data_IF_559156287095
#
_entry.id   IF_559156287095
#
_cell.length_a   1.000
_cell.length_b   1.000
_cell.length_c   1.000
_cell.angle_alpha   90.00
_cell.angle_beta   90.00
_cell.angle_gamma   90.00
#
_symmetry.space_group_name_H-M   'P 1'
#
loop_
_entity.id
_entity.type
_entity.pdbx_description
1 polymer ?
#
# COMPACT_ATOMS: atom_id res chain seq x y z
N UNK A 1 -23.94 24.91 6.32
CA UNK A 1 -23.61 23.09 6.04
C UNK A 1 -22.25 23.09 5.49
N UNK A 2 -21.77 22.71 6.39
CA UNK A 2 -19.94 22.52 5.52
C UNK A 2 -20.42 20.91 4.92
N UNK A 3 -19.52 21.00 3.60
CA UNK A 3 -19.37 19.64 3.32
C UNK A 3 -17.67 18.72 3.77
N UNK A 4 -18.24 17.78 4.70
CA UNK A 4 -17.14 17.57 5.46
C UNK A 4 -16.86 15.89 6.15
N UNK A 5 -16.41 14.75 5.47
CA UNK A 5 -16.56 13.63 5.83
C UNK A 5 -17.33 13.00 7.05
N UNK A 6 -18.18 12.24 6.36
CA UNK A 6 -18.98 11.00 7.01
C UNK A 6 -17.98 10.03 6.97
N UNK A 7 -17.47 9.93 8.54
CA UNK A 7 -17.11 9.27 8.91
C UNK A 7 -18.67 8.57 9.86
N UNK A 8 -19.07 7.38 9.17
CA UNK A 8 -20.23 6.77 10.01
C UNK A 8 -19.41 5.32 10.98
N UNK A 9 -18.78 5.56 12.11
CA UNK A 9 -18.33 4.94 13.08
C UNK A 9 -19.33 3.70 13.49
N UNK A 10 -19.19 2.36 13.54
CA UNK A 10 -19.86 1.52 14.38
C UNK A 10 -20.03 1.80 15.48
N UNK A 11 -21.47 1.73 16.03
CA UNK A 11 -21.35 2.51 17.57
C UNK A 11 -20.40 1.94 18.29
N UNK A 12 -19.73 2.57 19.09
CA UNK A 12 -18.49 2.06 19.95
C UNK A 12 -18.70 3.01 20.85
N UNK A 13 -18.50 2.20 22.04
CA UNK A 13 -17.55 2.86 23.41
C UNK A 13 -16.79 2.32 23.67
N UNK A 14 -15.91 3.99 23.59
CA UNK A 14 -14.22 4.15 23.82
C UNK A 14 -14.16 4.45 24.61
N UNK A 15 -13.07 4.45 25.13
CA UNK A 15 -11.94 4.72 26.23
C UNK A 15 -10.56 4.59 26.27
N UNK A 16 -10.43 6.03 26.42
CA UNK A 16 -8.70 6.69 26.98
C UNK A 16 -8.63 6.48 28.00
N UNK A 17 -7.30 5.31 28.09
CA UNK A 17 -6.46 5.29 29.66
C UNK A 17 -5.42 6.08 29.43
N UNK A 18 -5.71 6.81 30.23
CA UNK A 18 -3.99 7.77 29.45
C UNK A 18 -3.18 8.12 30.83
N UNK A 19 -2.22 7.31 30.57
CA UNK A 19 -0.90 7.92 31.83
C UNK A 19 -0.69 9.45 31.57
N UNK A 20 -0.96 9.49 33.15
CA UNK A 20 -0.31 10.78 33.86
C UNK A 20 0.81 10.75 35.26
N UNK A 21 1.41 9.33 35.05
CA UNK A 21 2.44 9.35 36.53
C UNK A 21 3.46 10.28 36.29
N UNK A 22 3.98 10.01 37.20
CA UNK A 22 5.70 10.94 36.98
C UNK A 22 6.58 11.47 36.01
N UNK A 23 6.48 10.33 35.21
CA UNK A 23 7.54 9.91 33.95
C UNK A 23 7.01 11.05 32.61
N UNK A 24 5.95 11.07 32.77
CA UNK A 24 4.92 11.90 31.64
C UNK A 24 5.38 13.27 32.18
N UNK A 25 6.13 14.28 31.53
CA UNK A 25 6.09 15.95 32.18
C UNK A 25 4.67 16.47 31.78
N UNK A 26 4.18 17.76 32.38
CA UNK A 26 3.54 18.28 31.79
C UNK A 26 3.12 18.37 30.70
N UNK A 27 4.15 19.29 29.55
CA UNK A 27 4.19 19.36 28.46
C UNK A 27 4.15 18.64 27.17
N UNK A 28 4.25 16.98 27.75
CA UNK A 28 4.18 15.53 27.10
C UNK A 28 2.43 14.79 27.54
N UNK A 29 1.96 15.23 28.52
CA UNK A 29 0.52 15.45 28.44
C UNK A 29 -0.19 16.01 27.63
N UNK A 30 -0.16 17.29 27.66
CA UNK A 30 -0.18 18.37 26.73
C UNK A 30 -1.01 17.73 25.34
N UNK A 31 0.43 17.32 25.17
CA UNK A 31 0.52 16.20 23.82
C UNK A 31 -0.59 14.53 23.75
N UNK A 32 -0.99 13.97 24.86
CA UNK A 32 -1.76 13.07 24.92
C UNK A 32 -3.11 13.94 24.63
N UNK A 33 -3.10 14.96 25.41
CA UNK A 33 -4.55 15.68 25.40
C UNK A 33 -4.92 16.19 23.81
N UNK A 34 -4.11 16.41 23.14
CA UNK A 34 -3.87 16.96 21.53
C UNK A 34 -4.26 15.80 20.94
N UNK A 35 -3.61 14.23 21.02
CA UNK A 35 -4.00 13.33 20.61
C UNK A 35 -5.49 12.92 20.64
N UNK A 36 -5.39 12.55 21.67
CA UNK A 36 -7.19 12.09 22.66
C UNK A 36 -8.41 13.26 21.74
N UNK A 37 -7.69 14.70 21.00
CA UNK A 37 -8.74 15.66 20.84
C UNK A 37 -9.00 15.40 19.42
N UNK A 38 -7.78 14.94 19.02
CA UNK A 38 -7.56 14.72 17.47
C UNK A 38 -8.61 13.80 16.82
N UNK A 39 -8.65 12.57 17.81
CA UNK A 39 -9.36 10.92 17.85
C UNK A 39 -10.55 11.23 17.32
N UNK A 40 -11.00 12.10 18.81
CA UNK A 40 -12.45 12.54 18.73
C UNK A 40 -13.04 13.25 17.44
N UNK A 41 -12.36 14.13 17.23
CA UNK A 41 -12.49 15.27 16.20
C UNK A 41 -12.48 14.50 14.58
N UNK A 42 -12.27 13.07 14.81
CA UNK A 42 -12.08 12.25 13.63
C UNK A 42 -13.58 11.52 13.57
N UNK A 43 -14.19 11.10 15.10
CA UNK A 43 -15.02 10.15 14.77
C UNK A 43 -16.41 10.63 14.85
N UNK A 44 -17.53 10.16 14.06
CA UNK A 44 -18.52 10.15 14.61
C UNK A 44 -19.45 9.86 16.19
N UNK A 45 -19.39 11.11 16.50
CA UNK A 45 -19.66 11.27 18.23
C UNK A 45 -20.84 11.40 18.43
N UNK A 46 -21.75 10.44 19.77
CA UNK A 46 -22.90 10.45 19.73
C UNK A 46 -23.77 9.64 20.70
N UNK A 47 -25.22 9.73 21.38
CA UNK A 47 -25.43 8.90 22.13
C UNK A 47 -25.84 7.08 21.49
N UNK A 48 -26.11 7.13 20.07
CA UNK A 48 -26.09 6.53 18.94
C UNK A 48 -24.92 5.76 18.00
N UNK A 49 -24.00 6.63 18.00
CA UNK A 49 -22.91 6.28 17.66
C UNK A 49 -21.65 6.06 18.92
N UNK A 50 -20.43 6.87 18.28
CA UNK A 50 -19.60 6.79 19.17
C UNK A 50 -19.75 7.38 20.69
N UNK A 51 -20.15 6.79 21.40
CA UNK A 51 -19.55 7.76 23.24
C UNK A 51 -17.79 7.17 23.58
N UNK A 52 -17.76 8.03 24.25
CA UNK A 52 -16.78 8.64 24.48
C UNK A 52 -16.05 8.90 25.82
N UNK A 53 -15.18 8.10 26.90
CA UNK A 53 -14.26 8.15 27.82
C UNK A 53 -13.42 8.50 28.18
N UNK A 54 -13.10 8.87 29.19
CA UNK A 54 -11.05 9.56 29.73
C UNK A 54 -10.99 8.97 30.98
N UNK A 55 -9.91 8.02 30.97
CA UNK A 55 -9.54 7.56 32.20
C UNK A 55 -8.15 8.23 32.56
N UNK A 56 -7.68 8.74 33.52
CA UNK A 56 -6.66 9.52 33.90
C UNK A 56 -5.56 8.72 34.70
N UNK A 57 -4.62 8.77 34.54
CA UNK A 57 -4.07 7.56 35.89
C UNK A 57 -2.79 8.05 36.00
N UNK A 58 -2.26 7.59 37.74
CA UNK A 58 -1.28 7.14 38.11
C UNK A 58 -1.10 5.98 39.23
N UNK A 59 -0.31 6.25 40.20
CA UNK A 59 -1.13 5.63 41.49
C UNK A 59 -2.37 5.34 42.14
N UNK A 60 -3.30 6.48 41.48
CA UNK A 60 -4.49 6.39 41.60
C UNK A 60 -5.43 6.64 40.21
N UNK A 61 -6.64 6.06 40.04
CA UNK A 61 -7.24 6.05 38.59
C UNK A 61 -8.32 6.76 38.97
N UNK A 62 -8.51 7.99 37.82
CA UNK A 62 -9.47 8.90 37.91
C UNK A 62 -10.61 8.98 37.19
N UNK A 63 -12.04 8.64 36.79
CA UNK A 63 -12.90 9.22 35.63
C UNK A 63 -12.97 10.25 35.05
N UNK A 64 -12.39 11.19 34.13
CA UNK A 64 -12.22 12.38 34.40
C UNK A 64 -13.49 12.68 32.78
N UNK A 65 -14.45 11.60 32.06
CA UNK A 65 -15.13 11.39 31.31
C UNK A 65 -15.71 10.08 31.24
N UNK A 66 -16.88 10.16 31.15
CA UNK A 66 -18.01 9.05 31.44
C UNK A 66 -18.87 8.78 30.43
N UNK A 67 -18.73 7.76 30.05
CA UNK A 67 -19.41 7.18 28.50
C UNK A 67 -20.77 7.70 28.59
N UNK A 68 -21.11 8.08 29.27
CA UNK A 68 -22.64 9.35 29.72
C UNK A 68 -22.55 10.86 29.81
N UNK A 69 -21.44 11.39 29.57
CA UNK A 69 -21.00 12.46 29.46
C UNK A 69 -21.02 13.68 28.45
N UNK A 70 -20.60 14.41 28.07
CA UNK A 70 -21.34 15.53 26.92
C UNK A 70 -21.30 14.86 25.64
N UNK A 71 -22.46 14.54 25.08
CA UNK A 71 -22.30 13.75 23.92
C UNK A 71 -21.60 14.42 22.54
N UNK A 72 -21.54 15.65 22.68
CA UNK A 72 -21.24 16.66 21.48
C UNK A 72 -19.56 16.99 21.69
N UNK A 73 -18.93 16.96 19.99
CA UNK A 73 -17.86 16.76 19.65
C UNK A 73 -16.88 18.39 20.71
N UNK A 74 -18.07 19.30 21.22
CA UNK A 74 -17.29 20.25 21.51
C UNK A 74 -17.27 20.01 23.19
N UNK A 75 -18.00 19.66 23.95
CA UNK A 75 -18.14 19.53 24.98
C UNK A 75 -17.04 18.58 25.55
N UNK A 76 -16.91 17.33 24.73
CA UNK A 76 -15.69 16.21 24.80
C UNK A 76 -14.78 16.91 24.94
N UNK A 77 -13.65 18.03 24.00
CA UNK A 77 -13.00 18.58 23.91
C UNK A 77 -12.79 19.79 24.78
N UNK A 78 -13.83 20.01 25.33
CA UNK A 78 -13.86 21.17 26.35
C UNK A 78 -13.14 20.44 27.90
N UNK A 79 -13.86 19.58 28.02
CA UNK A 79 -14.07 18.40 28.68
C UNK A 79 -12.01 17.70 28.60
N UNK A 80 -11.74 17.24 27.92
CA UNK A 80 -10.43 16.79 27.51
C UNK A 80 -9.33 17.66 28.12
N UNK A 81 -9.58 19.08 27.50
CA UNK A 81 -8.50 20.28 27.39
C UNK A 81 -8.52 20.39 29.16
N UNK A 82 -9.57 20.42 29.86
CA UNK A 82 -9.64 20.40 31.50
C UNK A 82 -8.57 19.75 32.09
N UNK A 83 -8.72 18.32 31.84
CA UNK A 83 -7.90 17.25 32.67
C UNK A 83 -5.96 17.65 33.32
N UNK A 84 -6.02 17.46 34.43
CA UNK A 84 -4.81 17.46 34.78
C UNK A 84 -4.43 16.77 35.41
N UNK A 85 -3.12 16.28 34.97
CA UNK A 85 -2.03 15.51 35.30
C UNK A 85 -1.61 15.09 36.83
N UNK A 86 -1.57 13.57 37.31
CA UNK A 86 -1.67 13.27 38.62
C UNK A 86 -0.48 13.18 39.16
N UNK A 87 1.04 12.80 38.46
CA UNK A 87 2.02 13.19 38.41
C UNK A 87 3.26 11.85 39.84
N UNK A 88 2.17 10.92 39.87
CA UNK A 88 2.00 9.85 40.88
C UNK A 88 2.70 8.39 40.19
N UNK A 89 2.39 7.24 40.92
CA UNK A 89 3.61 5.77 40.47
C UNK A 89 2.70 5.70 38.91
N UNK A 90 2.77 4.53 38.95
CA UNK A 90 2.60 3.86 37.23
C UNK A 90 1.64 2.87 37.47
N UNK A 91 0.27 2.82 37.60
CA UNK A 91 -0.84 1.73 37.98
C UNK A 91 -1.51 1.53 37.19
N UNK A 92 -0.99 0.98 35.94
CA UNK A 92 -1.64 0.45 34.64
C UNK A 92 -2.67 -1.01 34.57
N UNK A 93 -2.07 -1.76 35.59
CA UNK A 93 -3.06 -2.83 35.79
C UNK A 93 -4.03 -2.35 36.42
N UNK A 94 -4.12 -1.61 37.27
CA UNK A 94 -5.53 -0.79 38.15
C UNK A 94 -5.96 0.06 36.87
N UNK A 95 -5.68 0.71 36.09
CA UNK A 95 -6.64 1.21 35.14
C UNK A 95 -6.76 0.72 34.03
N UNK A 96 -6.76 -0.36 33.94
CA UNK A 96 -7.57 -1.48 32.80
C UNK A 96 -8.58 -1.91 34.27
N UNK A 97 -8.14 -2.18 34.72
CA UNK A 97 -9.36 -3.31 35.63
C UNK A 97 -10.30 -2.38 36.04
N UNK A 98 -10.04 -1.07 36.13
CA UNK A 98 -11.18 0.05 36.68
C UNK A 98 -11.77 -0.18 35.63
N UNK A 99 -10.96 0.34 34.27
CA UNK A 99 -11.94 0.71 33.03
C UNK A 99 -12.72 -0.71 32.50
N UNK A 100 -12.74 -1.58 32.92
CA UNK A 100 -13.26 -3.02 32.73
C UNK A 100 -14.63 -2.96 33.99
N UNK A 101 -14.52 -2.35 34.57
CA UNK A 101 -14.84 -3.04 36.30
C UNK A 101 -16.43 -1.71 36.64
N UNK A 102 -15.95 -0.31 36.02
CA UNK A 102 -16.40 0.97 36.36
C UNK A 102 -16.81 1.51 34.77
N UNK A 103 -16.00 2.02 34.17
CA UNK A 103 -16.00 2.83 32.53
C UNK A 103 -16.83 2.39 31.65
N UNK A 104 -16.79 1.13 31.28
CA UNK A 104 -17.87 0.17 30.50
C UNK A 104 -18.94 -0.54 30.86
N UNK A 105 -19.23 -0.09 32.73
CA UNK A 105 -20.12 -0.23 33.24
C UNK A 105 -21.55 0.78 32.64
N UNK A 106 -23.00 0.00 32.38
CA UNK A 106 -23.81 0.80 32.61
C UNK A 106 -24.24 2.06 33.40
N UNK A 107 -23.43 2.31 34.46
CA UNK A 107 -23.55 2.99 35.38
C UNK A 107 -22.76 4.25 35.06
N UNK A 108 -22.15 4.63 34.11
CA UNK A 108 -21.02 4.92 33.67
C UNK A 108 -21.57 5.45 32.56
N UNK A 109 -22.95 4.94 31.49
CA UNK A 109 -23.26 4.77 30.49
C UNK A 109 -23.05 3.77 29.66
N UNK A 110 -22.02 2.70 29.66
CA UNK A 110 -21.48 1.90 28.84
C UNK A 110 -22.70 0.89 28.46
N UNK A 111 -22.91 0.81 27.04
CA UNK A 111 -24.18 -0.30 26.19
C UNK A 111 -23.96 -1.36 26.50
N UNK A 112 -23.28 -2.54 27.29
CA UNK A 112 -23.25 -4.10 27.43
C UNK A 112 -22.98 -4.33 26.52
N UNK A 113 -23.05 -5.79 25.94
CA UNK A 113 -22.35 -6.81 24.98
C UNK A 113 -23.47 -7.23 24.16
N UNK A 114 -24.45 -6.38 24.00
CA UNK A 114 -25.49 -6.42 22.73
C UNK A 114 -24.54 -6.35 21.36
N UNK A 115 -25.53 -7.08 20.41
CA UNK A 115 -24.11 -7.51 18.78
C UNK A 115 -23.75 -6.45 18.03
N UNK A 116 -24.57 -4.87 18.70
CA UNK A 116 -24.29 -4.21 17.54
C UNK A 116 -23.56 -2.76 18.03
N UNK A 117 -22.87 -3.11 19.21
CA UNK A 117 -21.58 -2.14 19.53
C UNK A 117 -20.35 -2.65 19.70
N UNK A 118 -18.83 -2.18 19.65
CA UNK A 118 -17.84 -2.76 20.47
C UNK A 118 -17.44 -1.60 21.39
N UNK A 119 -16.84 -2.31 22.31
CA UNK A 119 -15.94 -2.08 23.35
C UNK A 119 -14.38 -1.59 23.25
N UNK A 120 -13.86 -0.55 23.27
CA UNK A 120 -12.63 0.02 22.44
C UNK A 120 -11.76 -0.01 23.64
N UNK A 121 -10.82 -0.32 24.27
CA UNK A 121 -9.81 0.86 24.93
C UNK A 121 -8.96 1.61 24.72
N UNK A 122 -8.33 2.46 24.49
CA UNK A 122 -6.80 3.38 23.96
C UNK A 122 -6.14 3.35 25.24
N UNK A 123 -4.89 2.24 25.62
CA UNK A 123 -3.89 2.45 26.63
C UNK A 123 -3.07 3.64 26.07
N UNK A 124 -2.42 4.54 27.09
CA UNK A 124 -1.48 5.14 26.09
C UNK A 124 -0.60 5.39 27.30
N UNK A 125 0.77 4.75 27.70
CA UNK A 125 2.14 4.99 28.66
C UNK A 125 3.07 5.04 27.88
N UNK A 126 4.10 5.70 29.29
CA UNK A 126 5.60 5.76 28.88
C UNK A 126 6.37 4.69 29.59
N UNK A 127 5.74 4.21 30.60
CA UNK A 127 6.39 3.28 31.83
C UNK A 127 6.33 2.54 31.64
N UNK A 128 7.11 1.23 32.62
CA UNK A 128 6.89 0.71 33.05
C UNK A 128 6.12 0.43 34.15
N UNK A 129 4.61 -0.48 33.76
CA UNK A 129 3.64 -0.51 34.83
C UNK A 129 4.26 -1.15 36.56
N UNK A 130 3.72 -0.54 37.58
CA UNK A 130 4.10 -0.85 38.87
C UNK A 130 3.59 -2.10 39.27
N UNK A 131 2.14 -2.62 38.63
CA UNK A 131 1.32 -3.69 38.85
C UNK A 131 1.21 -4.91 37.74
N UNK A 132 0.46 -5.95 38.17
CA UNK A 132 0.07 -6.85 37.62
C UNK A 132 -0.65 -6.53 36.24
N UNK A 133 -0.16 -6.50 34.52
CA UNK A 133 -1.02 -5.62 33.68
C UNK A 133 -1.72 -6.93 32.94
N UNK A 134 -1.29 -8.32 33.14
CA UNK A 134 -1.22 -9.82 32.05
C UNK A 134 -3.20 -9.92 32.79
N UNK A 135 -3.15 -10.11 34.01
CA UNK A 135 -4.66 -10.83 34.58
C UNK A 135 -5.59 -9.43 33.96
N UNK A 136 -5.38 -8.12 34.49
CA UNK A 136 -5.82 -7.40 34.28
C UNK A 136 -6.74 -7.16 32.48
N UNK A 137 -5.37 -7.49 32.12
CA UNK A 137 -5.79 -7.26 30.26
C UNK A 137 -6.80 -8.56 30.10
N UNK A 138 -6.20 -9.65 30.54
CA UNK A 138 -7.05 -10.90 30.54
C UNK A 138 -8.86 -10.88 30.72
N UNK A 139 -8.76 -10.26 31.76
CA UNK A 139 -10.24 -10.07 31.74
C UNK A 139 -11.01 -9.57 30.85
N UNK A 140 -10.18 -7.70 30.80
CA UNK A 140 -10.75 -6.92 29.58
C UNK A 140 -11.20 -7.28 28.62
N UNK A 141 -10.26 -8.23 28.10
CA UNK A 141 -10.51 -8.71 26.56
C UNK A 141 -11.62 -10.05 26.74
N UNK A 142 -11.60 -10.51 27.97
CA UNK A 142 -12.69 -11.43 28.25
C UNK A 142 -14.04 -10.83 28.40
N UNK A 143 -14.67 -9.80 28.68
CA UNK A 143 -15.07 -8.86 29.02
C UNK A 143 -15.45 -8.33 27.37
N UNK A 144 -15.18 -8.68 26.09
CA UNK A 144 -15.20 -8.45 24.92
C UNK A 144 -14.37 -6.91 24.47
N UNK A 145 -13.83 -6.66 25.47
CA UNK A 145 -13.11 -4.70 25.75
C UNK A 145 -11.94 -5.33 24.57
N UNK A 146 -12.13 -5.02 23.32
CA UNK A 146 -10.52 -4.36 22.05
C UNK A 146 -9.73 -3.49 22.70
N UNK A 147 -8.39 -4.05 23.00
CA UNK A 147 -7.14 -2.90 23.78
C UNK A 147 -6.31 -2.69 22.75
N UNK A 148 -6.62 -1.39 22.33
CA UNK A 148 -4.96 -0.84 21.33
C UNK A 148 -4.18 -0.18 22.98
N UNK A 149 -2.90 -0.76 22.75
CA UNK A 149 -1.52 -0.52 23.41
C UNK A 149 -0.48 0.65 22.58
N UNK A 150 -0.36 1.77 23.43
CA UNK A 150 0.23 2.54 22.72
C UNK A 150 1.59 2.98 23.44
N UNK A 151 2.57 2.73 23.17
CA UNK A 151 3.70 2.95 23.83
C UNK A 151 4.51 3.62 23.06
N UNK A 152 4.86 5.08 24.62
CA UNK A 152 5.68 6.04 23.92
C UNK A 152 6.97 6.27 24.63
N UNK A 153 8.44 6.49 23.94
CA UNK A 153 9.71 6.83 24.57
C UNK A 153 10.15 5.46 24.99
N UNK A 154 10.65 5.09 26.51
CA UNK A 154 11.15 3.99 26.65
C UNK A 154 10.32 2.65 27.85
N UNK A 155 9.54 2.64 26.80
CA UNK A 155 8.35 1.49 27.09
C UNK A 155 8.69 -0.03 26.96
N UNK A 156 8.64 -0.77 27.84
CA UNK A 156 8.91 -2.58 27.78
C UNK A 156 7.80 -3.02 25.99
N UNK A 157 8.02 -3.41 25.42
CA UNK A 157 7.01 -4.07 24.35
C UNK A 157 6.57 -5.26 24.82
N UNK A 158 6.91 -6.03 25.69
CA UNK A 158 6.56 -7.30 26.43
C UNK A 158 5.32 -7.17 27.10
N UNK A 159 5.76 -5.87 27.97
CA UNK A 159 4.60 -5.51 28.52
C UNK A 159 3.26 -5.38 27.63
N UNK A 160 3.12 -4.12 26.57
CA UNK A 160 2.47 -3.57 25.59
C UNK A 160 1.46 -4.94 24.86
N UNK A 161 2.49 -5.96 24.45
CA UNK A 161 1.49 -7.24 24.30
C UNK A 161 1.22 -7.78 25.08
N UNK A 162 1.30 -8.01 26.33
CA UNK A 162 0.44 -8.76 27.31
C UNK A 162 -0.47 -7.77 27.58
N UNK A 163 -0.74 -6.91 26.85
CA UNK A 163 -2.07 -5.45 27.10
C UNK A 163 -2.79 -5.60 26.07
N UNK A 164 -2.03 -5.29 24.80
CA UNK A 164 -3.15 -5.14 23.08
C UNK A 164 -3.80 -6.85 23.11
N UNK A 165 -4.88 -6.29 22.57
CA UNK A 165 -5.34 -7.85 22.35
C UNK A 165 -4.72 -8.15 20.76
N UNK A 166 -5.28 -9.41 20.18
CA UNK A 166 -5.28 -9.96 18.87
C UNK A 166 -5.59 -9.04 17.62
N UNK A 167 -5.27 -9.00 16.93
CA UNK A 167 -3.66 -9.44 16.21
C UNK A 167 -2.80 -8.39 17.04
N UNK A 168 -1.28 -8.52 17.25
CA UNK A 168 -0.41 -7.85 17.88
C UNK A 168 0.00 -6.66 17.00
N UNK A 169 -0.02 -6.86 15.80
CA UNK A 169 0.67 -5.99 14.70
C UNK A 169 -0.05 -4.71 14.38
N UNK A 170 -1.53 -5.36 14.92
CA UNK A 170 -2.87 -3.82 14.79
C UNK A 170 -2.63 -3.48 16.26
N UNK A 171 -2.45 -3.87 17.25
CA UNK A 171 -3.00 -3.53 18.08
C UNK A 171 -2.04 -2.87 19.56
N UNK A 172 -0.93 -2.79 19.29
CA UNK A 172 0.22 -2.54 19.59
C UNK A 172 1.09 -1.65 18.45
N UNK A 173 1.12 -0.24 19.11
CA UNK A 173 1.83 0.89 18.41
C UNK A 173 2.67 1.47 19.48
N UNK A 174 3.95 1.61 18.95
CA UNK A 174 5.06 2.21 19.15
C UNK A 174 4.99 3.54 18.68
N UNK A 175 5.75 4.85 19.62
CA UNK A 175 6.27 5.52 18.95
C UNK A 175 7.55 6.22 20.47
N UNK A 176 8.53 6.50 19.31
CA UNK A 176 10.21 7.32 20.02
C UNK A 176 9.65 8.37 20.95
N UNK A 177 8.65 9.35 20.94
CA UNK A 177 8.12 10.38 21.51
C UNK A 177 6.71 10.83 21.23
N UNK A 178 6.03 11.61 22.61
CA UNK A 178 5.32 11.84 22.65
C UNK A 178 4.83 13.38 21.15
N UNK A 179 5.82 13.83 20.41
CA UNK A 179 5.51 14.77 19.63
C UNK A 179 5.26 13.69 18.28
N UNK A 180 5.48 12.40 18.49
CA UNK A 180 5.14 12.00 17.13
C UNK A 180 3.75 11.03 16.96
N UNK A 181 3.13 10.99 18.66
CA UNK A 181 1.98 10.24 18.54
C UNK A 181 0.86 10.66 18.29
N UNK A 182 0.70 12.13 17.45
CA UNK A 182 -0.69 12.23 16.73
C UNK A 182 -0.15 12.12 15.21
N UNK A 183 1.06 11.29 14.36
CA UNK A 183 0.54 10.30 13.72
C UNK A 183 -0.10 9.18 13.45
N UNK A 184 -0.98 8.79 14.61
CA UNK A 184 -1.42 7.58 15.02
C UNK A 184 -2.83 8.19 15.21
N UNK A 185 -3.08 9.23 14.50
CA UNK A 185 -4.74 9.71 14.71
C UNK A 185 -5.36 9.11 13.28
N UNK A 186 -4.21 8.39 12.25
CA UNK A 186 -5.17 8.44 10.97
C UNK A 186 -5.46 7.15 11.05
N UNK A 187 -4.30 6.36 11.47
CA UNK A 187 -4.49 5.18 12.12
C UNK A 187 -5.99 4.30 12.63
N UNK A 188 -6.38 5.12 14.06
CA UNK A 188 -7.37 5.36 14.58
C UNK A 188 -8.82 5.95 13.99
N UNK A 189 -8.53 6.78 12.67
CA UNK A 189 -9.95 6.84 12.17
C UNK A 189 -10.07 5.77 11.22
N UNK A 190 -8.67 5.09 10.48
CA UNK A 190 -9.28 4.17 9.62
C UNK A 190 -9.69 2.89 10.00
N UNK A 191 -9.43 2.47 11.42
CA UNK A 191 -9.95 1.31 12.41
C UNK A 191 -11.34 1.91 12.90
N UNK A 192 -11.50 2.88 12.95
CA UNK A 192 -13.03 3.46 13.71
C UNK A 192 -14.04 3.23 12.97
N UNK A 193 -14.35 3.87 11.59
CA UNK A 193 -14.80 4.42 10.77
C UNK A 193 -15.38 2.89 10.09
N UNK A 194 -16.43 3.04 10.11
CA UNK A 194 -17.30 2.02 9.58
C UNK A 194 -17.40 2.98 8.27
N UNK A 195 -17.12 2.41 6.70
CA UNK A 195 -17.01 2.95 5.21
C UNK A 195 -19.01 3.65 5.74
N UNK A 196 -18.87 4.99 6.00
CA UNK A 196 -20.75 5.74 5.31
C UNK A 196 -20.40 4.99 3.48
N UNK A 197 -21.50 4.77 3.32
CA UNK A 197 -21.32 4.31 2.12
C UNK A 197 -21.94 5.74 1.40
N UNK A 198 -20.97 6.39 1.60
CA UNK A 198 -20.79 7.89 0.65
C UNK A 198 -21.69 7.52 -1.19
N UNK A 199 -21.77 6.50 -1.37
CA UNK A 199 -22.38 6.32 -2.26
C UNK A 199 -24.00 6.46 -2.14
N UNK A 200 -24.14 5.69 -1.28
CA UNK A 200 -25.63 5.24 -0.84
C UNK A 200 -26.65 6.61 -0.17
N UNK A 201 -25.26 7.77 0.00
CA UNK A 201 -25.77 8.98 0.47
C UNK A 201 -26.65 9.60 -0.78
N UNK A 202 -26.45 9.50 -1.85
CA UNK A 202 -27.22 10.45 -3.04
C UNK A 202 -26.18 11.62 -3.14
N UNK A 203 -25.65 11.85 -2.44
CA UNK A 203 -24.57 12.97 -2.60
C UNK A 203 -23.13 13.13 -2.85
N UNK A 204 -22.70 12.38 -4.19
CA UNK A 204 -21.51 12.17 -4.91
C UNK A 204 -21.64 12.68 -6.36
N UNK A 205 -20.51 12.92 -6.86
CA UNK A 205 -20.42 13.77 -8.20
C UNK A 205 -20.15 12.51 -9.40
N UNK A 206 -19.69 11.11 -8.67
CA UNK A 206 -19.89 10.43 -9.71
C UNK A 206 -20.89 10.33 -10.99
N UNK A 207 -20.07 9.84 -12.39
CA UNK A 207 -20.98 9.62 -13.60
C UNK A 207 -21.55 8.65 -13.69
N UNK A 208 -20.74 7.33 -13.39
CA UNK A 208 -21.45 5.96 -13.42
C UNK A 208 -21.28 5.27 -12.35
N UNK A 209 -19.94 4.98 -11.74
CA UNK A 209 -20.15 4.08 -10.50
C UNK A 209 -19.49 5.01 -9.36
N UNK A 210 -20.06 5.02 -8.36
CA UNK A 210 -19.49 5.22 -6.93
C UNK A 210 -18.93 4.33 -6.13
N UNK A 211 -17.63 4.17 -5.94
CA UNK A 211 -17.15 3.06 -4.57
C UNK A 211 -16.82 3.43 -3.53
N UNK A 212 -17.23 3.63 -2.43
CA UNK A 212 -17.58 3.79 -0.93
C UNK A 212 -15.63 3.67 -0.54
N UNK A 213 -15.24 4.13 0.20
CA UNK A 213 -13.84 3.74 0.60
C UNK A 213 -13.77 4.11 1.63
N UNK A 214 -12.97 4.11 3.17
CA UNK A 214 -13.02 4.35 4.38
C UNK A 214 -12.69 5.74 4.82
N UNK A 215 -14.35 6.53 5.11
CA UNK A 215 -14.11 8.09 4.88
C UNK A 215 -14.62 8.83 3.76
N UNK A 216 -14.06 8.12 2.68
CA UNK A 216 -14.79 9.18 1.39
C UNK A 216 -15.11 7.81 0.63
N UNK A 217 -15.39 8.46 -0.72
CA UNK A 217 -15.63 7.65 -1.74
C UNK A 217 -14.60 8.05 -3.26
N UNK A 218 -14.73 7.52 -4.53
CA UNK A 218 -14.17 7.46 -5.37
C UNK A 218 -15.07 6.74 -6.67
N UNK A 219 -15.25 7.65 -7.75
CA UNK A 219 -15.99 7.49 -8.77
C UNK A 219 -14.84 6.46 -9.29
N UNK A 220 -15.68 5.50 -10.21
CA UNK A 220 -15.52 4.46 -10.91
C UNK A 220 -16.18 4.20 -12.11
N UNK A 221 -15.91 3.63 -13.63
CA UNK A 221 -16.84 3.50 -14.39
C UNK A 221 -17.27 2.14 -14.86
N UNK A 222 -18.23 1.89 -15.56
CA UNK A 222 -18.92 0.51 -15.70
C UNK A 222 -17.87 -0.10 -16.92
N UNK A 223 -17.51 -1.40 -16.95
CA UNK A 223 -16.99 -1.84 -18.15
C UNK A 223 -16.97 -1.17 -19.39
N UNK A 224 -15.86 -1.11 -20.17
CA UNK A 224 -15.49 -0.38 -21.23
C UNK A 224 -15.81 1.38 -21.02
N UNK A 225 -15.40 2.01 -20.07
CA UNK A 225 -15.48 3.08 -19.41
C UNK A 225 -14.32 3.25 -18.64
N UNK A 226 -13.38 4.81 -18.75
CA UNK A 226 -12.36 4.99 -18.37
C UNK A 226 -12.38 6.27 -17.63
N UNK A 227 -12.19 6.58 -16.01
CA UNK A 227 -12.56 7.57 -14.98
C UNK A 227 -11.29 8.76 -15.82
N UNK A 228 -11.96 9.86 -15.85
CA UNK A 228 -11.48 11.15 -16.17
C UNK A 228 -10.76 11.91 -15.19
N UNK A 229 -9.66 13.05 -15.82
CA UNK A 229 -8.81 13.49 -14.85
C UNK A 229 -9.63 14.57 -13.75
N UNK A 230 -10.94 14.27 -13.66
CA UNK A 230 -11.71 15.44 -12.93
C UNK A 230 -12.28 14.17 -11.47
N UNK A 231 -11.74 13.14 -11.74
CA UNK A 231 -12.01 11.96 -10.72
C UNK A 231 -13.41 11.51 -10.71
N UNK A 232 -14.28 12.13 -11.71
CA UNK A 232 -15.64 12.16 -11.59
C UNK A 232 -16.47 11.64 -12.64
N UNK A 233 -16.13 12.23 -13.99
CA UNK A 233 -16.83 12.02 -15.00
C UNK A 233 -15.98 10.58 -15.99
N UNK A 234 -16.86 9.63 -16.57
CA UNK A 234 -16.33 8.49 -17.32
C UNK A 234 -16.31 8.99 -19.08
N UNK A 235 -15.09 8.75 -19.52
CA UNK A 235 -15.06 8.90 -20.70
C UNK A 235 -15.36 7.30 -20.86
N UNK A 236 -16.01 6.92 -22.54
CA UNK A 236 -15.97 5.55 -22.80
C UNK A 236 -14.87 5.11 -22.91
N UNK A 237 -14.29 4.16 -22.49
CA UNK A 237 -12.63 3.72 -23.18
C UNK A 237 -13.31 3.40 -24.93
N UNK A 238 -13.12 4.04 -25.53
CA UNK A 238 -13.00 4.15 -27.19
C UNK A 238 -12.80 2.49 -26.98
N UNK A 239 -13.30 1.82 -27.01
CA UNK A 239 -13.71 -0.05 -27.73
C UNK A 239 -14.01 -0.01 -28.84
N UNK A 240 -12.43 0.50 -29.42
CA UNK A 240 -12.70 1.76 -30.85
C UNK A 240 -11.39 2.67 -30.84
N UNK A 241 -9.83 1.17 -30.93
CA UNK A 241 -9.14 1.62 -31.10
C UNK A 241 -7.69 1.45 -30.01
N UNK A 242 -8.09 2.16 -28.68
CA UNK A 242 -7.81 2.24 -27.33
C UNK A 242 -7.06 1.29 -26.64
N UNK A 243 -7.54 -0.39 -26.52
CA UNK A 243 -6.84 -1.71 -25.87
C UNK A 243 -5.82 -2.04 -26.55
N UNK A 244 -5.02 -1.51 -27.67
CA UNK A 244 -4.01 -2.92 -28.34
C UNK A 244 -2.79 -2.28 -27.73
N UNK A 245 -1.91 -3.44 -27.55
CA UNK A 245 -0.65 -3.57 -27.12
C UNK A 245 0.21 -4.26 -27.98
N UNK A 246 1.11 -4.02 -28.10
CA UNK A 246 2.40 -4.57 -28.88
C UNK A 246 3.79 -4.90 -27.73
N UNK A 247 3.40 -6.91 -27.37
CA UNK A 247 4.74 -6.48 -26.45
C UNK A 247 5.60 -7.64 -27.52
N UNK A 248 7.06 -7.42 -27.06
CA UNK A 248 7.78 -8.42 -27.36
C UNK A 248 8.75 -8.95 -26.98
N UNK A 249 9.10 -10.34 -26.18
CA UNK A 249 9.95 -10.73 -25.67
C UNK A 249 11.07 -10.57 -26.47
N UNK A 250 12.40 -10.34 -25.69
CA UNK A 250 13.97 -11.05 -25.91
C UNK A 250 14.32 -11.81 -24.60
N UNK A 251 14.34 -12.99 -24.95
CA UNK A 251 15.19 -13.95 -24.25
C UNK A 251 16.40 -14.69 -24.35
N UNK A 252 17.49 -14.42 -23.52
CA UNK A 252 18.41 -14.92 -23.44
C UNK A 252 18.41 -16.81 -23.24
N UNK A 253 19.55 -16.99 -24.22
CA UNK A 253 19.04 -18.13 -24.59
C UNK A 253 20.81 -18.81 -24.77
N UNK A 254 21.79 -17.89 -24.53
CA UNK A 254 22.87 -18.04 -23.64
C UNK A 254 23.24 -19.15 -22.86
N UNK A 255 24.49 -19.87 -23.22
CA UNK A 255 25.21 -21.27 -21.99
C UNK A 255 24.82 -20.79 -20.60
N UNK A 256 25.52 -19.66 -20.43
CA UNK A 256 25.22 -19.68 -18.89
C UNK A 256 23.67 -20.18 -18.34
N UNK A 257 22.41 -19.73 -18.99
CA UNK A 257 20.94 -19.94 -18.80
C UNK A 257 21.39 -21.45 -18.04
N UNK A 258 21.83 -22.44 -19.29
CA UNK A 258 21.43 -23.96 -18.86
C UNK A 258 20.16 -24.51 -19.09
N UNK A 259 19.79 -25.67 -20.00
CA UNK A 259 18.35 -25.97 -20.19
C UNK A 259 17.48 -26.25 -19.18
N UNK A 260 17.52 -26.88 -17.67
CA UNK A 260 16.33 -26.66 -16.93
C UNK A 260 15.87 -25.18 -16.92
N UNK A 261 16.51 -24.33 -16.43
CA UNK A 261 16.49 -22.90 -16.01
C UNK A 261 15.84 -22.54 -17.50
N UNK A 262 15.71 -22.79 -19.01
CA UNK A 262 15.17 -22.03 -19.79
C UNK A 262 13.94 -22.87 -19.87
N UNK A 263 13.60 -24.18 -19.31
CA UNK A 263 12.30 -24.31 -19.10
C UNK A 263 11.30 -23.46 -18.49
N UNK A 264 12.03 -22.83 -17.37
CA UNK A 264 11.13 -21.33 -16.49
C UNK A 264 11.36 -20.90 -16.88
N UNK A 265 12.07 -20.08 -18.11
CA UNK A 265 11.76 -19.44 -18.41
C UNK A 265 10.69 -18.92 -19.72
N UNK A 266 10.36 -20.35 -20.22
CA UNK A 266 9.57 -20.64 -21.38
C UNK A 266 7.96 -20.76 -20.04
N UNK A 267 8.25 -21.39 -18.69
CA UNK A 267 6.95 -21.28 -18.02
C UNK A 267 6.70 -19.64 -17.68
N UNK A 268 7.46 -18.59 -17.58
CA UNK A 268 7.91 -17.18 -17.32
C UNK A 268 6.70 -16.55 -18.36
N UNK A 269 7.53 -16.55 -19.56
CA UNK A 269 6.45 -15.93 -20.72
C UNK A 269 5.09 -16.66 -20.72
N UNK A 270 5.04 -17.93 -20.70
CA UNK A 270 3.83 -18.48 -20.98
C UNK A 270 2.30 -17.77 -19.27
N UNK A 271 2.83 -17.67 -18.06
CA UNK A 271 2.42 -16.71 -16.90
C UNK A 271 2.18 -15.22 -17.58
N UNK A 272 3.24 -14.63 -18.07
CA UNK A 272 2.58 -13.45 -18.63
C UNK A 272 2.13 -13.50 -20.11
N UNK A 273 2.14 -14.46 -20.72
CA UNK A 273 0.66 -14.04 -22.28
C UNK A 273 -0.57 -14.71 -21.37
N UNK A 274 -0.73 -15.85 -20.56
CA UNK A 274 -2.04 -16.08 -19.29
C UNK A 274 -3.18 -14.41 -18.97
N UNK A 275 -2.12 -13.75 -18.57
CA UNK A 275 -2.52 -12.39 -18.08
C UNK A 275 -3.24 -11.38 -19.79
N UNK A 276 -2.33 -11.23 -20.99
CA UNK A 276 -2.72 -10.74 -21.70
C UNK A 276 -4.33 -10.60 -22.43
N UNK A 277 -4.83 -9.60 -23.12
CA UNK A 277 -5.68 -10.20 -24.04
C UNK A 277 -5.25 -10.25 -25.67
N UNK A 278 -5.04 -11.81 -25.95
CA UNK A 278 -4.22 -11.56 -27.12
C UNK A 278 -5.41 -11.91 -28.01
N UNK A 279 -5.68 -10.64 -29.25
CA UNK A 279 -6.19 -10.74 -30.51
C UNK A 279 -5.90 -9.53 -31.27
N UNK A 280 -5.94 -9.78 -33.03
CA UNK A 280 -5.78 -8.88 -33.73
C UNK A 280 -5.67 -7.62 -33.40
N UNK A 281 -6.90 -6.97 -32.32
CA UNK A 281 -7.08 -6.13 -31.90
C UNK A 281 -6.68 -5.37 -30.75
N UNK A 282 -6.39 -6.52 -29.54
CA UNK A 282 -5.71 -6.27 -28.56
C UNK A 282 -4.30 -6.28 -28.27
N UNK A 283 -3.71 -6.89 -27.61
CA UNK A 283 -2.31 -7.42 -27.25
C UNK A 283 -2.17 -8.14 -28.73
N UNK A 284 -0.91 -7.94 -29.07
CA UNK A 284 0.03 -9.03 -30.40
C UNK A 284 1.36 -9.14 -29.85
N UNK A 285 1.71 -10.24 -29.36
CA UNK A 285 2.87 -10.80 -28.55
C UNK A 285 3.87 -11.16 -29.90
N UNK A 286 5.12 -11.29 -29.76
CA UNK A 286 6.24 -11.27 -30.31
C UNK A 286 7.36 -11.78 -29.50
N UNK A 287 8.52 -12.89 -30.02
CA UNK A 287 9.32 -13.23 -29.56
C UNK A 287 10.56 -13.50 -29.95
N UNK A 288 11.78 -13.00 -29.65
CA UNK A 288 12.95 -12.68 -29.79
C UNK A 288 13.84 -13.64 -28.89
N UNK A 289 14.95 -14.94 -29.15
CA UNK A 289 16.03 -15.22 -28.33
C UNK A 289 16.92 -14.91 -28.44
N UNK A 290 17.76 -14.90 -27.52
CA UNK A 290 19.75 -14.48 -28.63
C UNK A 290 20.17 -15.03 -27.37
N UNK A 291 21.55 -15.35 -28.48
CA UNK A 291 22.60 -15.44 -27.81
C UNK A 291 24.33 -14.84 -28.37
N UNK A 292 25.01 -16.03 -28.92
CA UNK A 292 25.99 -15.22 -29.74
C UNK A 292 25.18 -14.35 -31.44
N UNK A 293 24.00 -15.23 -31.51
CA UNK A 293 23.35 -14.55 -32.74
C UNK A 293 22.09 -14.14 -32.00
N UNK A 294 20.88 -13.55 -32.92
CA UNK A 294 19.44 -12.94 -32.97
C UNK A 294 18.45 -14.11 -33.77
N UNK A 295 17.61 -14.97 -32.68
CA UNK A 295 16.77 -15.69 -33.59
C UNK A 295 15.52 -15.35 -33.39
N UNK A 296 14.43 -14.20 -33.85
CA UNK A 296 12.88 -14.06 -33.94
C UNK A 296 12.54 -15.62 -34.12
N UNK A 297 11.96 -15.74 -33.17
CA UNK A 297 11.24 -17.34 -32.68
C UNK A 297 9.36 -17.03 -33.74
N UNK A 298 9.31 -15.26 -33.25
CA UNK A 298 7.89 -15.28 -33.81
C UNK A 298 7.84 -13.91 -33.99
N UNK A 299 7.43 -13.08 -34.98
CA UNK A 299 7.14 -11.53 -34.53
C UNK A 299 5.39 -11.27 -34.52
N UNK A 300 5.44 -10.11 -34.16
CA UNK A 300 3.81 -9.66 -33.94
C UNK A 300 2.90 -9.88 -34.53
N UNK A 301 1.71 -10.49 -34.31
CA UNK A 301 0.60 -10.44 -35.08
C UNK A 301 0.34 -11.94 -35.86
N UNK A 302 1.73 -12.62 -35.31
CA UNK A 302 1.89 -14.13 -36.09
C UNK A 302 0.66 -15.18 -35.74
N UNK A 303 0.47 -15.04 -34.14
CA UNK A 303 -0.55 -15.53 -33.59
C UNK A 303 -1.35 -14.85 -32.75
N UNK A 304 -2.65 -15.50 -33.23
CA UNK A 304 -4.02 -14.46 -32.25
C UNK A 304 -4.17 -14.95 -31.32
N UNK A 305 -3.78 -16.43 -30.61
CA UNK A 305 -4.73 -16.83 -29.35
C UNK A 305 -3.24 -17.40 -28.62
N UNK A 306 -3.78 -17.60 -27.53
CA UNK A 306 -2.84 -17.36 -26.17
C UNK A 306 -2.37 -18.92 -26.47
N UNK A 307 -3.13 -20.08 -27.07
CA UNK A 307 -2.76 -21.36 -26.86
C UNK A 307 -1.89 -21.88 -28.29
N UNK A 308 -1.48 -20.83 -29.13
CA UNK A 308 -1.09 -21.06 -30.34
C UNK A 308 0.45 -20.50 -29.79
N UNK A 309 0.77 -19.29 -29.03
CA UNK A 309 1.28 -18.34 -28.39
C UNK A 309 2.32 -19.77 -27.46
N UNK A 310 1.29 -20.21 -26.61
CA UNK A 310 1.69 -21.31 -25.76
C UNK A 310 2.80 -22.58 -26.34
N UNK A 311 2.01 -22.88 -27.36
CA UNK A 311 2.63 -23.60 -28.08
C UNK A 311 3.83 -23.59 -28.91
N UNK A 312 4.18 -22.56 -29.58
CA UNK A 312 5.45 -22.02 -29.82
C UNK A 312 6.39 -21.95 -29.07
N UNK A 313 6.20 -21.10 -27.74
CA UNK A 313 7.14 -21.43 -26.77
C UNK A 313 7.62 -22.30 -26.20
N UNK A 314 6.48 -23.34 -26.48
CA UNK A 314 7.16 -24.61 -25.86
C UNK A 314 7.78 -25.88 -26.68
N UNK A 315 8.35 -24.91 -28.18
CA UNK A 315 9.00 -25.60 -29.09
C UNK A 315 10.29 -24.76 -29.16
N UNK A 316 10.56 -23.80 -28.41
CA UNK A 316 11.59 -22.87 -28.75
C UNK A 316 12.45 -23.80 -28.44
N UNK A 317 14.18 -23.99 -28.91
CA UNK A 317 15.06 -24.89 -28.44
C UNK A 317 16.35 -23.66 -28.09
N UNK A 318 16.88 -24.13 -27.16
CA UNK A 318 18.11 -23.92 -26.52
C UNK A 318 19.09 -23.35 -27.45
N UNK A 319 20.10 -22.01 -27.64
CA UNK A 319 21.15 -22.24 -28.42
C UNK A 319 22.66 -21.95 -28.27
N UNK A 320 22.64 -21.74 -26.82
CA UNK A 320 23.62 -22.53 -26.19
C UNK A 320 25.16 -21.89 -26.31
N UNK A 321 24.76 -20.56 -26.57
CA UNK A 321 26.50 -20.02 -27.02
C UNK A 321 26.45 -18.48 -26.07
N UNK A 322 26.88 -17.41 -26.20
CA UNK A 322 27.50 -16.18 -25.87
C UNK A 322 26.40 -15.53 -25.35
N UNK A 323 26.37 -14.02 -25.10
CA UNK A 323 25.35 -13.56 -24.55
C UNK A 323 25.11 -11.92 -25.10
N UNK A 324 24.55 -11.91 -26.28
CA UNK A 324 24.90 -10.17 -27.17
C UNK A 324 23.41 -9.52 -26.64
N UNK A 325 23.04 -9.14 -25.82
CA UNK A 325 22.38 -8.55 -25.41
C UNK A 325 21.58 -7.17 -26.15
N UNK A 326 23.05 -6.62 -26.28
CA UNK A 326 23.39 -4.92 -27.28
C UNK A 326 22.83 -5.62 -28.89
N UNK A 327 23.02 -6.75 -29.27
CA UNK A 327 22.33 -7.00 -30.65
C UNK A 327 20.95 -7.23 -30.71
N UNK A 328 20.32 -7.67 -29.51
CA UNK A 328 19.38 -8.19 -29.67
C UNK A 328 17.99 -6.69 -29.40
N UNK A 329 18.52 -5.85 -28.19
CA UNK A 329 17.93 -4.63 -28.38
C UNK A 329 17.89 -3.80 -29.62
N UNK A 330 19.34 -3.83 -30.28
CA UNK A 330 19.27 -3.26 -31.74
C UNK A 330 18.30 -4.50 -32.59
N UNK A 331 18.23 -5.05 -32.48
CA UNK A 331 16.85 -6.23 -33.18
C UNK A 331 15.61 -5.71 -32.74
N UNK A 332 15.53 -5.75 -31.80
CA UNK A 332 14.09 -5.57 -31.21
C UNK A 332 13.48 -3.93 -31.76
N UNK A 333 14.37 -3.16 -32.25
CA UNK A 333 14.60 -1.39 -32.35
C UNK A 333 13.76 -1.28 -33.92
N UNK A 334 15.14 -1.73 -34.64
CA UNK A 334 15.32 -1.87 -36.10
C UNK A 334 14.39 -2.75 -36.58
N UNK A 335 14.00 -4.04 -36.18
CA UNK A 335 13.05 -5.23 -37.09
C UNK A 335 11.77 -5.52 -35.81
N UNK A 336 12.11 -6.00 -34.83
CA UNK A 336 10.46 -6.40 -33.99
C UNK A 336 9.51 -5.34 -34.22
N UNK A 337 10.05 -4.40 -33.53
CA UNK A 337 8.39 -3.25 -33.59
C UNK A 337 8.27 -2.15 -35.24
N UNK A 338 9.45 -2.91 -35.90
CA UNK A 338 8.96 -2.67 -37.28
C UNK A 338 7.51 -2.54 -38.25
N UNK A 339 6.98 -1.98 -38.61
CA UNK A 339 5.26 -2.40 -39.03
C UNK A 339 5.14 -3.99 -39.99
N UNK A 340 6.11 -4.16 -40.54
CA UNK A 340 6.64 -5.74 -41.58
C UNK A 340 6.81 -7.05 -40.54
N UNK A 341 7.40 -6.58 -39.52
CA UNK A 341 6.72 -7.62 -38.20
C UNK A 341 5.63 -7.62 -37.33
N UNK A 342 4.50 -6.85 -37.81
CA UNK A 342 3.68 -6.87 -37.29
C UNK A 342 3.19 -5.70 -36.44
N UNK A 343 4.29 -4.81 -35.78
CA UNK A 343 3.95 -3.72 -34.87
C UNK A 343 3.34 -2.97 -36.08
N UNK A 344 2.01 -2.25 -34.61
CA UNK A 344 0.85 -1.50 -34.87
C UNK A 344 1.10 -0.12 -35.19
N UNK A 345 0.78 0.59 -36.08
CA UNK A 345 1.00 2.46 -35.86
C UNK A 345 0.44 2.70 -34.68
N UNK A 346 0.90 3.92 -33.56
CA UNK A 346 0.36 4.08 -32.85
C UNK A 346 -0.06 3.34 -31.22
N UNK A 347 0.27 2.05 -31.65
CA UNK A 347 -0.02 1.31 -30.45
C UNK A 347 1.56 1.30 -29.42
N UNK A 348 1.14 1.42 -28.37
CA UNK A 348 2.04 1.44 -27.04
C UNK A 348 2.93 -0.08 -27.39
N UNK A 349 4.48 0.22 -27.21
CA UNK A 349 5.53 -0.82 -27.23
C UNK A 349 6.15 -1.37 -26.59
N UNK A 350 6.17 -2.76 -25.80
CA UNK A 350 6.91 -2.84 -24.90
C UNK A 350 7.79 -3.74 -25.13
N UNK A 351 8.52 -3.76 -24.57
CA UNK A 351 10.08 -4.80 -24.42
C UNK A 351 10.08 -5.54 -23.21
N UNK A 352 10.01 -6.47 -23.27
CA UNK A 352 10.29 -7.56 -22.24
C UNK A 352 12.28 -8.47 -21.85
N UNK A 353 12.79 -8.01 -21.58
CA UNK A 353 14.41 -8.39 -21.82
C UNK A 353 14.48 -9.20 -20.56
N UNK A 354 14.86 -10.72 -20.94
CA UNK A 354 15.39 -11.21 -19.61
C UNK A 354 16.76 -11.84 -20.00
N UNK A 355 17.66 -11.94 -18.76
CA UNK A 355 19.14 -12.24 -19.09
C UNK A 355 19.29 -12.77 -17.77
N UNK A 356 20.63 -14.03 -18.04
CA UNK A 356 21.45 -14.39 -16.77
C UNK A 356 22.57 -14.48 -16.27
N UNK A 357 22.73 -12.91 -17.30
CA UNK A 357 24.85 -12.71 -16.92
C UNK A 357 24.81 -11.31 -18.05
N UNK A 358 26.00 -11.05 -17.57
CA UNK A 358 26.56 -10.11 -18.76
C UNK A 358 26.55 -9.99 -19.67
N UNK A 359 26.77 -8.83 -20.52
CA UNK A 359 26.25 -8.98 -21.86
C UNK A 359 28.42 -8.82 -22.61
N UNK A 360 28.24 -9.68 -23.49
CA UNK A 360 29.55 -9.46 -24.10
C UNK A 360 29.84 -8.65 -24.91
N UNK A 361 28.69 -7.24 -25.39
CA UNK A 361 28.76 -6.41 -25.80
C UNK A 361 28.32 -5.34 -25.97
N UNK A 362 28.04 -3.94 -26.37
CA UNK A 362 27.68 -2.64 -25.41
C UNK A 362 26.28 -2.46 -26.09
N UNK A 363 25.38 -2.22 -24.74
CA UNK A 363 24.27 -2.12 -24.51
C UNK A 363 23.96 -1.15 -24.76
N UNK A 364 24.68 0.08 -24.19
CA UNK A 364 24.26 1.47 -23.76
C UNK A 364 23.28 1.82 -25.42
N UNK A 365 23.96 2.43 -25.92
CA UNK A 365 23.51 3.03 -27.55
C UNK A 365 21.94 1.89 -28.03
N UNK A 366 21.49 1.13 -27.78
CA UNK A 366 20.76 0.35 -28.29
C UNK A 366 19.68 0.26 -27.21
N UNK A 367 19.63 0.37 -25.84
CA UNK A 367 18.98 0.86 -24.63
C UNK A 367 17.99 2.20 -24.77
N UNK A 368 19.61 3.12 -24.66
CA UNK A 368 19.26 4.26 -24.60
C UNK A 368 17.55 4.46 -26.64
N UNK A 369 18.37 3.93 -27.56
CA UNK A 369 17.58 4.20 -28.32
C UNK A 369 15.86 3.20 -28.43
N UNK A 370 16.57 2.57 -28.15
CA UNK A 370 14.75 1.96 -27.68
C UNK A 370 13.66 3.04 -26.73
N UNK A 371 14.43 3.29 -25.20
CA UNK A 371 13.68 4.68 -24.50
C UNK A 371 13.65 5.58 -25.59
N UNK A 372 14.24 6.34 -26.54
CA UNK A 372 13.89 7.24 -26.89
C UNK A 372 12.58 7.32 -28.13
N UNK A 373 13.02 6.27 -28.54
CA UNK A 373 11.94 5.49 -29.37
C UNK A 373 10.70 5.29 -28.82
N UNK A 374 10.20 5.59 -27.60
CA UNK A 374 9.21 5.61 -27.04
C UNK A 374 8.73 4.01 -26.47
N UNK A 375 9.62 3.38 -26.33
CA UNK A 375 9.23 1.78 -26.16
C UNK A 375 9.38 1.78 -24.33
N UNK A 376 8.47 0.97 -23.96
CA UNK A 376 8.24 0.78 -22.80
C UNK A 376 9.02 -0.47 -22.15
N UNK A 377 10.46 -0.36 -21.60
CA UNK A 377 11.27 -1.47 -21.80
C UNK A 377 11.38 -2.18 -20.00
N UNK A 378 11.72 -3.08 -19.80
CA UNK A 378 11.56 -4.17 -18.55
C UNK A 378 12.47 -5.20 -18.75
N UNK A 379 12.79 -5.26 -17.77
CA UNK A 379 14.48 -5.56 -17.73
C UNK A 379 14.51 -6.88 -16.41
N UNK A 380 14.60 -7.82 -16.43
CA UNK A 380 14.54 -8.98 -15.85
C UNK A 380 15.75 -9.77 -15.56
N UNK A 381 16.63 -9.90 -14.51
CA UNK A 381 17.68 -10.25 -14.48
C UNK A 381 17.84 -11.45 -13.37
N UNK A 382 18.33 -12.71 -13.79
CA UNK A 382 18.72 -13.87 -12.64
C UNK A 382 20.28 -14.33 -12.57
N UNK A 383 20.73 -14.77 -11.51
CA UNK A 383 21.56 -15.48 -10.97
C UNK A 383 22.49 -14.56 -11.25
N UNK A 384 23.43 -14.57 -12.14
CA UNK A 384 24.81 -13.56 -12.36
C UNK A 384 24.60 -12.36 -13.29
N UNK A 385 23.02 -11.73 -13.23
CA UNK A 385 22.90 -10.64 -14.19
C UNK A 385 23.97 -9.55 -13.38
N UNK A 386 24.08 -8.82 -14.28
CA UNK A 386 24.78 -7.66 -13.75
C UNK A 386 23.01 -6.71 -13.63
N UNK A 387 22.71 -5.84 -12.59
CA UNK A 387 22.55 -4.95 -11.81
C UNK A 387 22.25 -3.70 -12.86
N UNK A 388 23.33 -3.20 -13.12
CA UNK A 388 23.55 -1.56 -13.74
C UNK A 388 23.07 -2.21 -15.36
N UNK A 389 23.41 -2.98 -15.65
CA UNK A 389 23.00 -3.25 -17.30
C UNK A 389 21.28 -3.53 -17.39
N UNK A 390 21.08 -4.55 -16.18
CA UNK A 390 19.63 -4.48 -16.62
C UNK A 390 19.14 -2.65 -16.10
N UNK A 391 18.83 -2.01 -14.91
CA UNK A 391 19.16 -0.56 -14.94
C UNK A 391 19.01 0.14 -15.78
N UNK A 392 20.24 0.15 -17.32
CA UNK A 392 20.11 0.83 -18.28
C UNK A 392 19.55 0.39 -19.14
N UNK A 393 18.68 -1.00 -19.07
CA UNK A 393 17.97 -1.53 -20.22
C UNK A 393 16.42 -0.70 -19.91
N UNK A 394 16.10 -0.65 -18.55
CA UNK A 394 15.28 -0.41 -17.89
C UNK A 394 14.49 1.19 -18.31
N UNK A 395 13.06 1.62 -18.33
CA UNK A 395 12.37 2.65 -18.81
C UNK A 395 12.23 3.28 -16.90
N UNK A 396 12.55 4.44 -16.95
CA UNK A 396 12.22 5.50 -15.99
C UNK A 396 10.39 5.18 -15.60
N UNK A 397 10.07 5.16 -14.31
CA UNK A 397 11.01 5.12 -13.08
C UNK A 397 11.59 3.51 -13.11
N UNK A 398 13.17 3.67 -12.99
CA UNK A 398 14.08 2.57 -12.75
C UNK A 398 13.43 1.08 -12.04
N UNK A 399 13.10 1.80 -10.71
CA UNK A 399 12.95 1.14 -10.06
C UNK A 399 11.52 0.10 -10.01
N UNK A 400 10.94 0.76 -11.22
CA UNK A 400 9.19 -0.14 -11.02
C UNK A 400 9.43 -0.98 -12.66
N UNK A 401 10.73 -0.79 -13.09
CA UNK A 401 10.96 -2.01 -14.55
C UNK A 401 11.90 -2.39 -14.54
N UNK A 402 12.78 -2.91 -13.38
CA UNK A 402 13.75 -3.59 -13.50
C UNK A 402 13.51 -4.60 -12.24
N UNK A 403 13.50 -5.90 -12.74
CA UNK A 403 13.61 -7.11 -11.60
C UNK A 403 14.72 -8.16 -11.68
N UNK A 404 15.23 -7.90 -10.63
CA UNK A 404 16.49 -9.25 -10.20
C UNK A 404 15.95 -10.00 -9.04
N UNK A 405 16.23 -11.12 -9.41
CA UNK A 405 16.43 -12.18 -8.47
C UNK A 405 17.51 -13.01 -8.43
N UNK A 406 18.09 -13.81 -7.44
CA UNK A 406 18.96 -14.86 -7.05
C UNK A 406 19.04 -15.74 -8.26
N UNK A 407 17.67 -16.33 -8.01
CA UNK A 407 17.11 -17.99 -8.25
C UNK A 407 16.08 -17.83 -9.20
N UNK A 408 16.39 -18.55 -10.34
CA UNK A 408 15.35 -19.15 -11.78
C UNK A 408 14.34 -19.56 -10.83
N UNK A 409 14.14 -20.12 -9.22
CA UNK A 409 12.88 -20.64 -9.06
C UNK A 409 12.38 -20.12 -8.52
N UNK A 410 12.77 -18.48 -8.73
CA UNK A 410 11.53 -17.50 -7.71
C UNK A 410 10.69 -16.58 -9.06
N UNK A 411 11.64 -16.69 -10.12
CA UNK A 411 11.31 -16.03 -11.22
C UNK A 411 9.73 -15.59 -11.61
N UNK A 412 8.86 -17.09 -11.27
CA UNK A 412 7.31 -16.88 -11.39
C UNK A 412 6.88 -15.30 -10.31
N UNK A 413 7.83 -15.61 -9.33
CA UNK A 413 7.30 -14.43 -8.49
C UNK A 413 7.51 -12.67 -9.10
N UNK A 414 8.50 -12.91 -9.85
CA UNK A 414 8.40 -11.60 -10.95
C UNK A 414 7.49 -11.34 -12.22
N UNK A 415 6.84 -12.70 -12.47
CA UNK A 415 5.87 -12.59 -13.11
C UNK A 415 4.86 -12.22 -12.38
N UNK A 416 4.33 -12.18 -11.58
CA UNK A 416 2.89 -11.63 -11.12
C UNK A 416 3.36 -10.44 -10.92
N UNK A 417 4.46 -10.13 -10.02
CA UNK A 417 4.57 -8.22 -10.10
C UNK A 417 4.50 -8.05 -11.78
N UNK A 418 5.12 -8.10 -12.29
CA UNK A 418 5.14 -7.84 -14.07
C UNK A 418 3.92 -7.56 -15.00
N UNK A 419 3.01 -8.93 -14.21
CA UNK A 419 1.33 -8.66 -14.48
C UNK A 419 0.35 -7.76 -14.35
N UNK A 420 0.96 -7.18 -12.79
CA UNK A 420 -0.11 -5.97 -12.35
C UNK A 420 0.38 -4.84 -13.10
N UNK A 421 1.53 -4.65 -13.94
CA UNK A 421 2.22 -3.49 -14.36
C UNK A 421 2.29 -3.07 -16.13
N UNK A 422 2.48 -4.59 -16.85
CA UNK A 422 1.28 -4.64 -18.35
C UNK A 422 0.65 -4.50 -18.23
N UNK A 423 -0.69 -4.27 -17.57
CA UNK A 423 -1.84 -2.97 -17.80
C UNK A 423 -1.45 -1.65 -17.55
N UNK A 424 -1.53 -1.28 -19.15
CA UNK A 424 -0.98 -0.12 -19.67
C UNK A 424 -2.41 0.90 -19.57
N UNK A 425 -2.23 2.30 -19.15
CA UNK A 425 -0.92 3.18 -18.55
C UNK A 425 -1.54 3.97 -17.61
N UNK A 426 -0.99 4.53 -16.14
CA UNK A 426 -1.04 5.26 -15.40
C UNK A 426 -0.67 6.01 -15.45
N UNK A 427 -1.90 7.57 -15.00
CA UNK A 427 -1.83 8.47 -15.62
C UNK A 427 -0.39 9.38 -15.06
N UNK A 428 0.11 10.13 -16.01
CA UNK A 428 1.90 10.72 -15.44
C UNK A 428 1.17 12.08 -14.83
N UNK A 429 0.29 12.23 -14.36
CA UNK A 429 0.38 13.38 -13.23
C UNK A 429 0.48 13.03 -11.64
N UNK A 430 0.80 11.74 -11.18
CA UNK A 430 0.88 11.29 -9.73
C UNK A 430 2.12 11.80 -9.78
N UNK A 431 3.39 11.85 -10.36
CA UNK A 431 4.74 12.10 -9.75
C UNK A 431 5.17 14.10 -9.92
N UNK A 432 4.54 14.67 -10.66
CA UNK A 432 5.01 16.24 -10.92
C UNK A 432 4.59 16.59 -9.24
N UNK A 433 4.03 16.57 -8.66
CA UNK A 433 3.62 17.37 -7.66
C UNK A 433 4.54 16.84 -6.53
N UNK A 434 5.31 15.84 -6.12
CA UNK A 434 5.82 15.28 -5.07
C UNK A 434 7.21 15.72 -5.44
N UNK A 435 7.66 15.46 -6.67
CA UNK A 435 9.40 15.71 -6.89
C UNK A 435 9.68 16.97 -6.65
N UNK A 436 8.31 18.06 -6.82
CA UNK A 436 8.23 19.34 -6.89
C UNK A 436 8.63 19.68 -5.24
N UNK A 437 8.08 18.98 -4.43
CA UNK A 437 7.86 19.33 -3.36
C UNK A 437 9.15 18.89 -2.81
N UNK A 438 9.90 17.82 -2.77
CA UNK A 438 11.36 17.28 -2.58
C UNK A 438 12.06 18.24 -3.17
N UNK A 439 12.31 18.22 -4.08
CA UNK A 439 13.35 19.53 -4.49
C UNK A 439 13.00 20.69 -4.08
N UNK A 440 12.02 21.30 -3.71
CA UNK A 440 12.00 22.29 -3.27
C UNK A 440 12.24 22.67 -1.60
N UNK A 441 12.41 21.35 -1.00
CA UNK A 441 12.56 21.15 0.50
C UNK A 441 14.11 20.79 0.88
N UNK A 442 14.74 20.31 -0.51
CA UNK A 442 16.17 20.08 -0.57
C UNK A 442 16.58 21.47 -0.95
N UNK A 443 16.56 22.62 -1.48
CA UNK A 443 16.74 23.73 -2.25
C UNK A 443 16.72 24.48 -0.47
N UNK A 444 15.73 24.53 0.16
CA UNK A 444 15.28 25.17 1.88
C UNK A 444 16.50 24.53 2.13
N UNK A 445 16.72 23.35 2.76
CA UNK A 445 17.66 23.19 3.16
C UNK A 445 18.77 23.43 3.23
N UNK A 446 19.50 22.95 2.09
CA UNK A 446 20.57 23.69 1.61
C UNK A 446 21.00 25.07 1.65
N UNK A 447 19.80 25.93 1.52
CA UNK A 447 19.96 27.60 1.67
C UNK A 447 19.85 28.19 3.16
N UNK A 448 19.69 26.97 4.26
CA UNK A 448 19.90 27.19 5.57
C UNK A 448 21.47 26.77 6.44
N UNK A 449 21.98 26.26 5.27
CA UNK A 449 23.43 25.90 6.18
C UNK A 449 24.43 26.33 5.15
N UNK A 450 24.10 27.47 4.22
CA UNK A 450 25.40 28.43 4.07
C UNK A 450 25.02 29.81 5.10
#
# INVERSE_FOLDING_TARGET
PSPGTLCRTKPTDLVFIIDSSRSVRPHEFEKIKVFVSRVIEALDVGPNATRVGVINYASAVRSELSLQGPQSKAGLLQAVRGIQPLSTGTMTGLAIQFATSRAFSPAEGGRGSAPNFKKVAIVVTDGRPQDGVQDASARARAAGIEIFAIGVGRVDMGTLRQMASEPLDEHVDYVESYSVIEKLTHKFQEAFCVVSDLCATGDHDCEQVCVSTPGAYRCACRDGFSLNSDGKTCSACNGGLGSALDLVFLIDGSKSVRPENFELVKKFINQIVDSLEVSDRQAQVGLVQYSSSVRQEFPLGQFKSKKDIKAAVKKMSYMEKGTMTGQALKYLVDSSFSVINGARPGVPKVGIVFTDGRSQDYISDAAKKAKDSGFRMFAVGVGNAVEDELREIASEPVAEHYFYTADFKTISKIGKKLQMKICVEEDPCECKSIVKFQTKVEDLINSLQQ
#
